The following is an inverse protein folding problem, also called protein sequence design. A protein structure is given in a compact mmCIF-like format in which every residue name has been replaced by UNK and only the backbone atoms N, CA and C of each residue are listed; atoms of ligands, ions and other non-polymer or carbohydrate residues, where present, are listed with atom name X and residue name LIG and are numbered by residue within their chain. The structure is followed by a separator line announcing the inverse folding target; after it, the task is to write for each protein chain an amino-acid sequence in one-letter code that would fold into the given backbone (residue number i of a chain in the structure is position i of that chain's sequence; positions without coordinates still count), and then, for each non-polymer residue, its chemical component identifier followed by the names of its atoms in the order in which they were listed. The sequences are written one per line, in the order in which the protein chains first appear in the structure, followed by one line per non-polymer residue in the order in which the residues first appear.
data_IF_262023176861
#
_entry.id   IF_262023176861
#
_cell.length_a   1.000
_cell.length_b   1.000
_cell.length_c   1.000
_cell.angle_alpha   90.00
_cell.angle_beta   90.00
_cell.angle_gamma   90.00
#
_symmetry.space_group_name_H-M   'P 1'
#
loop_
_entity.id
_entity.type
_entity.pdbx_description
1 polymer ?
#
# COMPACT_ATOMS: atom_id res chain seq x y z
N UNK A 1 -58.00 23.10 30.97
CA UNK A 1 -56.81 22.67 32.15
C UNK A 1 -55.24 23.05 31.48
N UNK A 2 -54.64 23.49 32.20
CA UNK A 2 -53.25 24.03 31.55
C UNK A 2 -52.39 24.00 32.92
N UNK A 3 -51.48 22.86 32.70
CA UNK A 3 -50.19 22.83 33.05
C UNK A 3 -48.75 24.01 33.00
N UNK A 4 -48.14 24.60 33.85
CA UNK A 4 -47.08 24.90 34.44
C UNK A 4 -45.87 24.16 33.43
N UNK A 5 -45.52 24.77 32.52
CA UNK A 5 -43.58 24.32 32.47
C UNK A 5 -42.65 25.03 33.22
N UNK A 6 -42.07 24.08 33.70
CA UNK A 6 -40.99 24.33 34.68
C UNK A 6 -39.23 24.92 34.33
N UNK A 7 -38.99 25.66 34.18
CA UNK A 7 -37.81 26.64 34.17
C UNK A 7 -37.17 25.89 34.34
N UNK A 8 -35.89 25.00 33.87
CA UNK A 8 -34.60 24.84 34.56
C UNK A 8 -33.28 25.85 33.55
N UNK A 9 -32.67 26.13 34.60
CA UNK A 9 -31.32 26.78 33.68
C UNK A 9 -30.84 26.76 35.25
N UNK A 10 -29.21 26.61 34.95
CA UNK A 10 -28.57 25.94 34.31
C UNK A 10 -27.06 25.60 34.74
N UNK A 11 -26.15 24.48 34.34
CA UNK A 11 -24.90 24.28 34.73
C UNK A 11 -24.10 23.51 33.52
N UNK A 12 -23.92 25.29 33.15
CA UNK A 12 -22.58 25.17 31.60
C UNK A 12 -21.49 25.90 32.28
N UNK A 13 -20.71 25.67 33.58
CA UNK A 13 -19.78 26.08 34.21
C UNK A 13 -18.61 25.58 34.70
N UNK A 14 -19.25 23.56 34.36
CA UNK A 14 -17.61 23.20 34.97
C UNK A 14 -17.04 22.54 33.51
N UNK A 15 -16.99 22.56 32.23
CA UNK A 15 -17.08 21.63 31.08
C UNK A 15 -15.73 22.84 30.89
N UNK A 16 -15.70 24.07 30.79
CA UNK A 16 -14.34 25.10 30.50
C UNK A 16 -12.98 25.23 30.45
N UNK A 17 -12.94 24.54 31.96
CA UNK A 17 -11.52 24.36 32.84
C UNK A 17 -10.70 23.28 32.54
N UNK A 18 -11.51 22.08 32.59
CA UNK A 18 -11.40 20.78 31.78
C UNK A 18 -10.45 20.77 30.51
N UNK A 19 -11.16 21.20 29.52
CA UNK A 19 -10.72 21.19 28.09
C UNK A 19 -9.52 22.43 27.84
N UNK A 20 -9.28 23.31 28.99
CA UNK A 20 -7.95 23.74 28.80
C UNK A 20 -6.94 23.26 29.21
N UNK A 21 -6.96 22.86 30.65
CA UNK A 21 -5.77 21.86 31.27
C UNK A 21 -5.38 20.35 29.90
N UNK A 22 -6.40 19.72 29.27
CA UNK A 22 -6.29 18.92 28.28
C UNK A 22 -5.21 19.60 27.52
N UNK A 23 -5.53 20.93 26.81
CA UNK A 23 -5.14 21.30 25.53
C UNK A 23 -3.49 21.82 25.89
N UNK A 24 -3.40 22.31 27.16
CA UNK A 24 -1.48 23.11 27.54
C UNK A 24 -0.98 21.42 28.12
N UNK A 25 -1.47 20.43 27.83
CA UNK A 25 -0.67 18.71 28.77
C UNK A 25 -0.56 18.47 27.65
N UNK A 26 -1.46 18.26 26.34
CA UNK A 26 -1.01 18.00 25.22
C UNK A 26 0.51 18.88 23.82
N UNK A 27 0.37 20.58 24.52
CA UNK A 27 1.13 21.14 23.52
C UNK A 27 2.77 20.86 24.82
N UNK A 28 2.34 20.24 26.06
CA UNK A 28 3.71 20.13 26.38
C UNK A 28 4.68 19.03 25.89
N UNK A 29 3.61 17.96 25.78
CA UNK A 29 4.33 16.87 25.55
C UNK A 29 4.98 16.77 23.89
N UNK A 30 4.00 17.69 23.05
CA UNK A 30 4.46 17.63 22.05
C UNK A 30 5.78 18.09 21.68
N UNK A 31 6.00 19.71 22.41
CA UNK A 31 7.17 19.96 22.09
C UNK A 31 8.72 19.56 22.48
N UNK A 32 8.50 18.55 23.49
CA UNK A 32 9.91 17.32 24.00
C UNK A 32 10.06 16.23 22.89
N UNK A 33 8.79 16.00 22.52
CA UNK A 33 9.34 14.94 21.07
C UNK A 33 10.37 15.51 20.25
N UNK A 34 9.49 17.29 20.15
CA UNK A 34 10.63 17.76 18.72
C UNK A 34 12.44 17.61 18.97
N UNK A 35 12.67 17.46 20.39
CA UNK A 35 14.08 18.16 20.63
C UNK A 35 14.87 16.86 20.14
N UNK A 36 14.59 15.71 20.01
CA UNK A 36 15.45 14.42 19.81
C UNK A 36 15.47 14.10 18.93
N UNK A 37 15.39 15.04 17.40
CA UNK A 37 15.88 14.59 15.84
C UNK A 37 17.24 15.45 16.11
N UNK A 38 18.20 14.02 16.58
CA UNK A 38 19.62 13.92 16.42
C UNK A 38 19.92 13.83 14.56
N UNK A 39 20.73 14.67 14.14
CA UNK A 39 21.31 14.43 12.67
C UNK A 39 21.80 13.85 12.82
N UNK A 40 21.71 11.86 12.63
CA UNK A 40 22.98 11.23 12.35
C UNK A 40 23.74 11.39 10.90
N UNK A 41 25.01 11.70 10.81
CA UNK A 41 25.66 11.75 9.77
C UNK A 41 25.40 10.26 9.04
N UNK A 42 25.07 10.31 7.93
CA UNK A 42 24.80 9.59 6.79
C UNK A 42 26.50 9.34 6.29
N UNK A 43 27.31 8.79 6.74
CA UNK A 43 28.67 8.52 6.15
C UNK A 43 28.03 7.37 4.81
N UNK A 44 28.36 7.36 3.92
CA UNK A 44 28.40 6.74 3.02
C UNK A 44 29.38 5.69 3.01
N UNK A 45 29.13 4.75 3.20
CA UNK A 45 30.18 3.44 3.54
C UNK A 45 30.81 3.27 2.16
N UNK A 46 31.88 3.29 2.18
CA UNK A 46 33.02 3.09 1.24
C UNK A 46 33.03 1.44 1.12
N UNK A 47 32.08 0.81 0.07
CA UNK A 47 31.71 -0.27 -0.64
C UNK A 47 33.39 -1.23 -1.06
N UNK A 48 34.46 -0.23 -0.86
CA UNK A 48 35.71 -1.34 -1.68
C UNK A 48 36.09 -2.02 0.03
N UNK A 49 35.38 -3.21 0.05
CA UNK A 49 35.73 -4.69 0.22
C UNK A 49 36.14 -5.79 -1.14
N UNK A 50 37.20 -6.60 -0.30
CA UNK A 50 37.19 -7.97 -1.00
C UNK A 50 36.08 -8.15 -1.73
N UNK A 51 35.58 -8.62 -2.89
CA UNK A 51 34.04 -9.05 -3.22
C UNK A 51 34.32 -10.63 -2.76
N UNK A 52 34.34 -11.27 -1.10
CA UNK A 52 34.90 -12.43 -0.90
C UNK A 52 33.35 -13.21 -0.35
N UNK A 53 32.11 -12.58 -0.93
CA UNK A 53 31.10 -13.13 -0.90
C UNK A 53 30.58 -14.31 -1.58
N UNK A 54 30.42 -15.65 -0.99
CA UNK A 54 29.97 -16.90 -1.62
C UNK A 54 29.23 -16.87 -2.54
N UNK A 55 29.48 -17.33 -3.91
CA UNK A 55 28.76 -17.69 -5.09
C UNK A 55 26.76 -17.76 -4.47
N UNK A 56 26.58 -16.58 -4.91
CA UNK A 56 24.92 -16.91 -4.10
C UNK A 56 24.62 -17.49 -5.63
N UNK A 57 23.80 -18.89 -5.36
CA UNK A 57 22.37 -19.42 -6.69
C UNK A 57 21.64 -18.37 -7.23
N UNK A 58 21.98 -17.95 -8.48
CA UNK A 58 21.38 -17.28 -9.02
C UNK A 58 19.74 -18.08 -9.15
N UNK A 59 18.82 -17.59 -8.39
CA UNK A 59 17.89 -18.37 -9.11
C UNK A 59 17.34 -18.93 -10.16
N UNK A 60 17.60 -19.94 -10.68
CA UNK A 60 16.96 -20.34 -12.12
C UNK A 60 15.60 -19.30 -12.45
N UNK A 61 15.22 -19.21 -13.31
CA UNK A 61 13.91 -18.47 -14.09
C UNK A 61 13.98 -19.02 -15.46
N UNK A 62 12.32 -19.18 -15.32
CA UNK A 62 11.82 -20.07 -16.57
C UNK A 62 11.46 -19.29 -17.51
N UNK A 63 11.04 -17.97 -17.06
CA UNK A 63 10.64 -16.66 -18.14
C UNK A 63 11.33 -15.56 -17.56
N UNK A 64 10.73 -14.78 -18.25
CA UNK A 64 11.20 -13.59 -18.33
C UNK A 64 10.20 -11.90 -18.27
N UNK A 65 9.89 -11.70 -17.53
CA UNK A 65 8.91 -10.69 -17.68
C UNK A 65 9.05 -9.81 -17.90
N UNK A 66 8.79 -9.36 -19.09
CA UNK A 66 8.95 -7.90 -19.93
C UNK A 66 8.31 -6.96 -19.54
N UNK A 67 6.79 -6.89 -19.21
CA UNK A 67 5.87 -5.58 -19.42
C UNK A 67 4.68 -5.97 -18.23
N UNK A 68 4.19 -5.35 -17.58
CA UNK A 68 2.70 -5.58 -17.25
C UNK A 68 2.04 -4.12 -17.21
N UNK A 69 0.72 -4.47 -17.48
CA UNK A 69 -0.30 -3.38 -17.77
C UNK A 69 -1.47 -4.03 -16.53
N UNK A 70 -1.77 -2.74 -16.01
CA UNK A 70 -3.25 -2.54 -15.43
C UNK A 70 -4.15 -1.96 -15.39
N UNK A 71 -5.69 -2.49 -15.90
CA UNK A 71 -6.40 -1.42 -15.91
C UNK A 71 -7.34 -1.92 -15.25
N UNK A 72 -7.23 -1.41 -14.09
CA UNK A 72 -7.88 -1.21 -12.64
C UNK A 72 -9.23 -0.26 -12.65
N UNK A 73 -10.53 -0.70 -11.88
CA UNK A 73 -11.20 -0.16 -11.86
C UNK A 73 -11.56 -0.29 -10.36
N UNK A 74 -11.37 0.54 -8.86
CA UNK A 74 -11.83 0.76 -7.73
C UNK A 74 -13.07 1.09 -7.20
N UNK A 75 -13.94 -0.03 -6.71
CA UNK A 75 -14.78 0.30 -5.88
C UNK A 75 -15.31 0.50 -4.54
N UNK A 76 -15.45 1.79 -4.25
CA UNK A 76 -14.84 1.90 -2.75
C UNK A 76 -15.99 1.83 -1.61
N UNK A 77 -17.27 1.64 -2.66
CA UNK A 77 -18.69 0.88 -1.44
C UNK A 77 -18.20 -0.48 -1.12
N UNK A 78 -18.01 -1.10 -2.06
CA UNK A 78 -17.18 -3.01 -2.02
C UNK A 78 -16.03 -2.70 -1.78
N UNK A 79 -15.35 -1.71 -0.92
CA UNK A 79 -14.16 -2.41 -0.59
C UNK A 79 -13.22 -3.10 -2.09
N UNK A 80 -14.08 -3.05 -2.94
CA UNK A 80 -13.21 -4.16 -4.09
C UNK A 80 -12.15 -3.09 -5.15
N UNK A 81 -11.64 -4.17 -6.30
CA UNK A 81 -10.80 -3.95 -7.15
C UNK A 81 -11.12 -4.73 -8.26
N UNK A 82 -11.84 -4.37 -9.49
CA UNK A 82 -12.16 -5.08 -10.25
C UNK A 82 -11.02 -4.47 -11.28
N UNK A 83 -10.32 -5.46 -12.15
CA UNK A 83 -9.76 -5.13 -13.33
C UNK A 83 -8.99 -5.88 -14.25
N UNK A 84 -8.45 -6.07 -15.30
CA UNK A 84 -7.57 -6.48 -16.25
C UNK A 84 -6.16 -6.36 -15.84
N UNK A 85 -5.36 -7.53 -16.09
CA UNK A 85 -4.18 -7.76 -15.53
C UNK A 85 -3.42 -8.28 -17.40
N UNK A 86 -2.68 -7.80 -18.04
CA UNK A 86 -2.33 -7.88 -19.52
C UNK A 86 -0.49 -8.37 -18.76
N UNK A 87 0.23 -9.32 -19.13
CA UNK A 87 1.71 -9.42 -18.93
C UNK A 87 1.91 -9.99 -20.22
N UNK A 88 3.36 -9.38 -20.58
CA UNK A 88 3.81 -10.16 -21.01
C UNK A 88 5.26 -10.70 -20.88
N UNK A 89 5.59 -12.10 -21.55
CA UNK A 89 6.40 -13.04 -21.04
C UNK A 89 7.45 -13.67 -22.02
N UNK A 90 8.34 -13.36 -21.80
CA UNK A 90 9.80 -13.84 -22.76
C UNK A 90 10.00 -15.32 -22.06
N UNK A 91 9.94 -16.79 -22.93
CA UNK A 91 10.27 -17.67 -22.04
C UNK A 91 11.56 -18.05 -22.37
N UNK A 92 12.69 -18.61 -21.28
CA UNK A 92 13.73 -19.06 -21.63
C UNK A 92 14.03 -20.33 -22.17
N UNK A 93 13.28 -21.14 -22.30
CA UNK A 93 13.43 -22.45 -22.79
C UNK A 93 11.53 -22.70 -23.39
N UNK A 94 11.15 -23.25 -24.12
CA UNK A 94 9.83 -23.75 -24.49
C UNK A 94 9.15 -24.00 -23.03
N UNK A 95 7.98 -23.37 -22.83
CA UNK A 95 6.92 -23.95 -21.51
C UNK A 95 5.58 -24.33 -22.20
N UNK A 96 5.01 -25.31 -20.99
CA UNK A 96 3.92 -25.88 -21.56
C UNK A 96 2.85 -24.94 -20.43
N UNK A 97 3.48 -25.09 -19.39
CA UNK A 97 2.81 -24.47 -18.16
C UNK A 97 3.27 -23.01 -17.69
N UNK A 98 2.20 -21.63 -16.98
CA UNK A 98 2.54 -20.86 -16.76
C UNK A 98 1.92 -20.46 -15.58
N UNK A 99 2.47 -20.69 -14.12
CA UNK A 99 1.93 -20.53 -12.48
C UNK A 99 1.95 -19.25 -12.34
N UNK A 100 0.87 -18.59 -12.06
CA UNK A 100 0.79 -17.24 -11.32
C UNK A 100 0.49 -16.89 -9.82
N UNK A 101 0.77 -16.44 -9.18
CA UNK A 101 0.75 -16.07 -7.62
C UNK A 101 -0.63 -15.22 -7.79
N UNK A 102 -1.90 -16.16 -6.97
CA UNK A 102 -3.33 -15.21 -6.96
C UNK A 102 -3.21 -15.15 -5.42
N UNK A 103 -3.42 -14.55 -4.60
CA UNK A 103 -4.26 -14.89 -3.43
C UNK A 103 -5.14 -13.56 -3.20
N UNK A 104 -6.10 -14.38 -2.74
CA UNK A 104 -7.55 -13.63 -2.43
C UNK A 104 -8.40 -13.33 -3.60
N UNK A 105 -8.20 -13.39 -4.75
CA UNK A 105 -8.35 -13.30 -6.15
C UNK A 105 -9.24 -13.96 -6.91
N UNK A 106 -10.34 -13.54 -7.11
CA UNK A 106 -11.55 -13.98 -7.93
C UNK A 106 -10.53 -14.15 -9.77
N UNK A 107 -10.99 -15.02 -10.19
CA UNK A 107 -10.50 -15.24 -11.82
C UNK A 107 -11.46 -15.49 -12.30
N UNK A 108 -11.99 -14.47 -13.35
CA UNK A 108 -12.97 -14.33 -14.42
C UNK A 108 -12.90 -15.12 -15.43
N UNK A 109 -11.86 -14.65 -16.14
CA UNK A 109 -11.46 -15.39 -17.32
C UNK A 109 -9.72 -14.61 -17.50
N UNK A 110 -9.24 -16.03 -18.21
CA UNK A 110 -8.08 -16.38 -18.88
C UNK A 110 -7.90 -16.10 -20.29
N UNK A 111 -7.13 -15.13 -21.07
CA UNK A 111 -6.61 -15.38 -22.69
C UNK A 111 -5.16 -14.91 -22.90
N UNK A 112 -5.23 -15.81 -23.85
CA UNK A 112 -3.31 -15.90 -24.84
C UNK A 112 -3.98 -14.53 -26.06
N UNK A 113 -2.81 -13.48 -25.77
CA UNK A 113 -3.54 -12.51 -26.39
C UNK A 113 -2.43 -12.54 -27.30
N UNK A 114 -2.21 -12.25 -28.85
CA UNK A 114 -1.56 -12.12 -30.02
C UNK A 114 -0.45 -11.76 -29.86
N UNK A 115 0.80 -12.09 -30.37
CA UNK A 115 1.87 -11.28 -30.45
C UNK A 115 1.99 -10.25 -31.08
N UNK A 116 2.84 -9.21 -30.51
CA UNK A 116 2.33 -7.71 -31.83
C UNK A 116 3.15 -8.20 -33.19
N UNK A 117 1.95 -8.22 -33.81
CA UNK A 117 2.35 -8.49 -35.28
C UNK A 117 1.86 -9.92 -35.76
N UNK A 118 1.27 -10.85 -34.66
CA UNK A 118 1.02 -12.26 -35.43
C UNK A 118 -0.94 -11.50 -35.89
N UNK A 119 -1.17 -12.28 -37.00
CA UNK A 119 -2.78 -11.71 -37.58
C UNK A 119 -3.72 -12.54 -36.29
N UNK A 120 -4.95 -11.65 -35.84
CA UNK A 120 -5.76 -12.19 -35.03
C UNK A 120 -7.16 -12.88 -36.25
N UNK A 121 -6.70 -14.59 -35.45
CA UNK A 121 -7.83 -15.11 -36.50
C UNK A 121 -9.02 -14.78 -35.71
N UNK A 122 -10.08 -13.83 -36.66
CA UNK A 122 -11.04 -13.69 -36.53
C UNK A 122 -12.59 -14.85 -36.94
#
# INVERSE_FOLDING_TARGET
MIRPLSCRRPTFRAHCVSLLLRLTTWLLVSAALFAGISEQPTAAQDRRGPFTTAPRSIRTREVDQQHIRLDLQFDLDAQAIDGRATIRFAPFKPLKTLTLDAAEMKIVDVERLPNEGEPVAL
#
